data_IF_073593037414
#
_entry.id   IF_073593037414
#
_cell.length_a   1.000
_cell.length_b   1.000
_cell.length_c   1.000
_cell.angle_alpha   90.00
_cell.angle_beta   90.00
_cell.angle_gamma   90.00
#
_symmetry.space_group_name_H-M   'P 1'
#
loop_
_entity.id
_entity.type
_entity.pdbx_description
1 polymer ?
#
# COMPACT_ATOMS: atom_id res chain seq x y z
N UNK A 1 -3.73 7.69 10.75
CA UNK A 1 -3.04 6.68 10.51
C UNK A 1 -3.34 4.98 11.54
N UNK A 2 -2.79 4.56 10.35
CA UNK A 2 -3.15 2.90 11.08
C UNK A 2 -1.96 2.21 11.12
N UNK A 3 -0.79 2.37 10.07
CA UNK A 3 0.45 1.74 10.41
C UNK A 3 1.91 2.64 9.95
N UNK A 4 2.79 2.88 10.21
CA UNK A 4 3.85 3.42 9.69
C UNK A 4 5.17 2.12 9.91
N UNK A 5 6.03 2.15 8.58
CA UNK A 5 7.31 0.92 8.82
C UNK A 5 8.31 1.81 7.92
N UNK A 6 9.31 1.52 8.04
CA UNK A 6 10.87 2.11 7.31
C UNK A 6 11.11 0.70 6.75
N UNK A 7 11.30 0.70 5.10
CA UNK A 7 12.18 0.34 4.34
C UNK A 7 13.29 0.07 4.41
N UNK A 8 13.73 -1.21 4.04
CA UNK A 8 15.29 -1.15 3.90
C UNK A 8 15.89 0.55 3.57
N UNK A 9 15.56 1.26 2.68
CA UNK A 9 16.23 1.79 1.93
C UNK A 9 16.12 3.67 2.59
N UNK A 10 15.57 3.70 4.03
CA UNK A 10 15.28 4.37 4.25
C UNK A 10 14.30 5.54 4.36
N UNK A 11 13.43 5.06 3.42
CA UNK A 11 11.87 5.75 3.57
C UNK A 11 11.42 5.28 3.85
N UNK A 12 9.73 6.10 4.30
CA UNK A 12 8.53 5.59 5.11
C UNK A 12 7.81 5.50 4.35
N UNK A 13 7.01 4.31 4.87
CA UNK A 13 5.95 3.88 4.22
C UNK A 13 4.63 4.49 5.50
N UNK A 14 3.74 4.92 5.25
CA UNK A 14 2.45 5.39 5.74
C UNK A 14 1.28 4.85 5.40
N UNK A 15 0.32 4.03 6.15
CA UNK A 15 -0.85 3.62 5.87
C UNK A 15 -2.07 4.57 6.55
N UNK A 16 -2.95 4.99 5.64
CA UNK A 16 -4.23 6.26 6.51
C UNK A 16 -5.63 6.64 5.53
N UNK A 17 -5.57 7.75 5.48
CA UNK A 17 -6.58 8.24 4.59
C UNK A 17 -5.82 9.70 4.47
N UNK A 18 -5.44 9.61 3.22
CA UNK A 18 -4.25 11.07 2.53
C UNK A 18 -4.90 11.52 1.46
N UNK A 19 -5.02 13.00 0.83
CA UNK A 19 -5.17 13.61 -0.42
C UNK A 19 -3.84 13.99 -0.74
N UNK A 20 -3.51 13.32 -1.42
CA UNK A 20 -2.35 14.37 -2.38
C UNK A 20 -2.82 14.19 -3.97
N UNK A 21 -2.63 15.57 -4.29
CA UNK A 21 -2.84 16.62 -5.41
C UNK A 21 -3.91 16.05 -6.22
N UNK A 22 -5.02 16.18 -5.16
CA UNK A 22 -6.05 15.88 -5.34
C UNK A 22 -6.59 14.54 -5.45
N UNK A 23 -6.13 13.60 -5.05
CA UNK A 23 -6.25 12.08 -5.12
C UNK A 23 -6.11 11.30 -3.76
N UNK A 24 -7.30 10.65 -3.47
CA UNK A 24 -7.07 10.14 -2.63
C UNK A 24 -6.65 8.91 -2.84
N UNK A 25 -5.33 8.97 -1.24
CA UNK A 25 -4.39 7.94 -1.25
C UNK A 25 -4.50 6.85 0.05
N UNK A 26 -4.15 5.95 -0.24
CA UNK A 26 -4.53 5.01 1.14
C UNK A 26 -2.95 4.44 2.01
N UNK A 27 -1.90 4.39 0.79
CA UNK A 27 -0.37 4.48 1.27
C UNK A 27 0.25 5.28 0.28
N UNK A 28 1.01 6.14 1.31
CA UNK A 28 2.00 7.26 0.66
C UNK A 28 3.59 6.88 1.57
N UNK A 29 4.15 7.34 0.63
CA UNK A 29 5.60 7.57 0.61
C UNK A 29 6.35 8.62 1.05
N UNK A 30 7.39 8.52 1.89
CA UNK A 30 7.58 9.78 2.42
C UNK A 30 9.59 9.44 2.24
N UNK A 31 10.12 10.35 1.60
CA UNK A 31 11.77 10.57 2.17
C UNK A 31 12.28 10.86 3.91
N UNK A 32 13.66 10.65 3.68
CA UNK A 32 13.86 11.36 5.53
C UNK A 32 13.58 11.97 5.85
N UNK A 33 13.54 12.95 4.85
CA UNK A 33 13.64 14.78 4.90
C UNK A 33 11.68 14.98 4.92
N UNK A 34 11.01 14.47 4.93
CA UNK A 34 9.38 14.41 5.47
C UNK A 34 9.07 15.08 3.60
N UNK A 35 9.65 14.99 2.67
CA UNK A 35 9.27 15.25 1.37
C UNK A 35 8.78 13.83 0.56
N UNK A 36 7.50 14.03 0.32
CA UNK A 36 6.56 13.24 -0.65
C UNK A 36 7.31 12.49 -1.70
N UNK A 37 7.74 11.08 -1.82
CA UNK A 37 8.05 10.53 -3.02
C UNK A 37 7.02 10.09 -4.04
N UNK A 38 7.06 10.91 -4.47
CA UNK A 38 6.33 11.07 -5.97
C UNK A 38 6.74 9.71 -7.21
N UNK A 39 7.58 9.27 -6.68
CA UNK A 39 8.00 7.44 -7.87
C UNK A 39 7.26 6.82 -6.77
N UNK A 40 6.86 6.90 -5.77
CA UNK A 40 5.55 5.55 -5.11
C UNK A 40 4.24 5.30 -5.97
N UNK A 41 3.93 4.57 -6.78
CA UNK A 41 3.05 4.29 -7.33
C UNK A 41 1.72 3.37 -7.18
N UNK A 42 0.86 3.66 -5.86
CA UNK A 42 0.05 2.87 -5.70
C UNK A 42 -1.50 3.07 -5.69
N UNK A 43 -2.16 2.55 -6.41
CA UNK A 43 -3.78 2.31 -6.90
C UNK A 43 -3.89 1.38 -6.10
N UNK A 44 -5.85 1.89 -5.95
CA UNK A 44 -6.71 0.40 -5.40
C UNK A 44 -7.99 0.86 -6.80
N UNK A 45 -7.55 0.21 -7.83
CA UNK A 45 -8.18 -0.01 -8.89
C UNK A 45 -9.86 0.17 -8.14
N UNK A 46 -10.33 -0.73 -7.81
CA UNK A 46 -12.20 -0.93 -7.12
C UNK A 46 -11.91 0.29 -5.57
N UNK A 47 -12.37 0.88 -5.59
CA UNK A 47 -12.86 1.53 -4.38
C UNK A 47 -13.46 0.97 -3.38
N UNK A 48 -14.33 0.10 -3.22
CA UNK A 48 -15.05 -0.58 -2.55
C UNK A 48 -13.53 -1.17 -1.33
N UNK A 49 -12.69 -1.43 -1.91
CA UNK A 49 -11.09 -2.48 -1.23
C UNK A 49 -10.32 -1.09 -0.74
N UNK A 50 -10.47 -1.38 0.09
CA UNK A 50 -9.78 -0.18 1.80
C UNK A 50 -8.33 -1.14 1.87
N UNK A 51 -7.71 -0.34 2.48
CA UNK A 51 -6.31 -0.82 3.22
C UNK A 51 -6.58 -1.04 4.67
N UNK A 52 -6.61 -2.46 4.95
CA UNK A 52 -6.02 -2.32 6.93
C UNK A 52 -5.45 -2.65 7.17
N UNK A 53 -4.61 -3.24 6.55
CA UNK A 53 -2.72 -3.45 6.82
C UNK A 53 -2.00 -3.28 5.96
N UNK A 54 -0.55 -3.43 5.97
CA UNK A 54 0.64 -3.76 5.05
C UNK A 54 1.73 -4.23 6.21
N UNK A 55 2.53 -5.05 4.77
CA UNK A 55 3.80 -5.68 6.19
C UNK A 55 4.67 -5.37 4.77
N UNK A 56 6.11 -5.34 5.39
CA UNK A 56 7.22 -5.07 4.44
C UNK A 56 8.04 -6.69 4.56
N UNK A 57 8.52 -7.05 3.04
CA UNK A 57 9.29 -8.54 3.08
C UNK A 57 10.68 -8.10 3.01
N UNK A 58 11.49 -9.15 2.90
CA UNK A 58 12.65 -8.76 3.17
C UNK A 58 13.24 -9.01 1.96
N UNK A 59 12.87 -8.65 0.55
CA UNK A 59 12.91 -8.74 -0.67
C UNK A 59 12.50 -7.42 -1.29
N UNK A 60 12.52 -6.46 -0.24
CA UNK A 60 11.81 -4.65 -0.44
C UNK A 60 10.21 -5.05 -1.41
N UNK A 61 9.65 -6.24 -1.15
CA UNK A 61 8.30 -6.04 -1.87
C UNK A 61 7.25 -5.85 -0.45
N UNK A 62 5.90 -5.54 -0.65
CA UNK A 62 5.24 -5.43 -0.15
C UNK A 62 4.16 -5.83 -0.01
N UNK A 63 3.74 -6.30 1.49
CA UNK A 63 2.38 -7.14 1.24
C UNK A 63 1.28 -6.00 1.91
N UNK A 64 0.13 -6.17 1.25
CA UNK A 64 -1.21 -5.24 1.69
C UNK A 64 -2.73 -6.44 1.68
N UNK A 65 -2.88 -6.02 2.80
CA UNK A 65 -4.18 -6.33 3.30
C UNK A 65 -4.84 -5.81 3.04
N UNK A 66 -6.25 -6.25 2.09
CA UNK A 66 -7.23 -5.13 1.37
C UNK A 66 -8.74 -5.99 2.25
N UNK A 67 -9.63 -5.30 2.35
CA UNK A 67 -10.92 -5.12 2.87
C UNK A 67 -11.81 -4.81 2.04
N UNK A 68 -12.88 -5.20 1.10
CA UNK A 68 -13.65 -4.84 0.54
C UNK A 68 -15.18 -4.55 1.48
N UNK A 69 -15.30 -3.27 1.58
CA UNK A 69 -16.76 -2.83 2.73
C UNK A 69 -17.98 -3.06 2.21
N UNK A 70 -17.90 -3.89 0.95
CA UNK A 70 -19.12 -3.55 0.16
C UNK A 70 -19.80 -5.20 0.46
N UNK A 71 -18.98 -5.75 -0.35
CA UNK A 71 -19.36 -7.33 0.10
C UNK A 71 -18.39 -8.63 1.12
N UNK A 72 -18.08 -7.81 2.40
CA UNK A 72 -17.04 -7.94 3.05
C UNK A 72 -16.06 -9.35 3.10
N UNK A 73 -15.13 -9.22 1.57
CA UNK A 73 -14.42 -9.75 1.14
C UNK A 73 -13.08 -9.22 1.23
N UNK A 74 -12.08 -10.06 1.83
CA UNK A 74 -10.13 -9.32 2.18
C UNK A 74 -9.60 -10.56 0.96
N UNK A 75 -8.75 -9.32 0.81
CA UNK A 75 -7.54 -9.62 -0.20
C UNK A 75 -6.10 -9.18 0.20
N UNK A 76 -5.20 -10.18 -0.34
CA UNK A 76 -3.91 -9.62 -0.35
C UNK A 76 -3.28 -9.52 -1.59
N UNK A 77 -2.50 -8.40 -1.55
CA UNK A 77 -1.32 -8.41 -2.79
C UNK A 77 -0.47 -8.53 -2.47
N UNK A 78 0.80 -8.00 -3.49
CA UNK A 78 1.69 -7.96 -3.16
C UNK A 78 2.46 -6.86 -4.42
N UNK A 79 2.68 -5.42 -3.63
CA UNK A 79 3.44 -4.50 -4.57
C UNK A 79 5.08 -4.68 -4.24
N UNK A 80 5.53 -4.19 -5.65
CA UNK A 80 6.55 -3.84 -5.93
C UNK A 80 7.18 -2.58 -4.97
N UNK A 81 8.85 -2.56 -4.83
CA UNK A 81 9.04 -1.55 -3.73
C UNK A 81 8.75 0.26 -4.14
N UNK A 82 8.58 0.11 -5.66
CA UNK A 82 8.03 1.47 -6.23
C UNK A 82 6.50 1.54 -6.31
N UNK A 83 5.97 0.89 -5.67
CA UNK A 83 4.16 0.54 -5.38
C UNK A 83 3.75 0.19 -6.22
N UNK A 84 3.96 0.04 -7.35
CA UNK A 84 2.87 -1.04 -8.40
C UNK A 84 2.72 -2.20 -7.92
N UNK A 85 1.75 -3.13 -8.66
CA UNK A 85 0.87 -4.21 -8.46
C UNK A 85 2.27 -5.18 -8.51
N UNK A 86 2.76 -6.24 -8.05
CA UNK A 86 3.15 -7.53 -8.66
C UNK A 86 2.63 -8.76 -8.83
N UNK A 87 2.50 -8.45 -10.50
CA UNK A 87 1.51 -9.66 -11.28
C UNK A 87 2.48 -11.07 -10.98
N UNK A 88 3.85 -11.19 -10.63
CA UNK A 88 3.82 -12.41 -10.62
C UNK A 88 3.74 -13.14 -8.71
N UNK A 89 2.58 -12.12 -8.05
CA UNK A 89 1.91 -13.23 -7.15
C UNK A 89 0.79 -13.26 -7.37
N UNK A 90 0.68 -15.00 -6.94
CA UNK A 90 -0.75 -15.08 -7.03
C UNK A 90 -1.31 -14.36 -5.61
N UNK A 91 -2.82 -13.45 -6.53
CA UNK A 91 -3.51 -12.45 -5.22
C UNK A 91 -4.16 -13.68 -4.30
N UNK A 92 -4.04 -14.07 -3.35
CA UNK A 92 -4.74 -14.56 -2.13
C UNK A 92 -6.06 -13.93 -2.08
N UNK A 93 -7.24 -14.52 -1.93
CA UNK A 93 -8.93 -13.93 -1.60
C UNK A 93 -8.88 -15.12 -0.32
N UNK A 94 -8.82 -15.05 1.06
CA UNK A 94 -9.73 -15.78 1.59
C UNK A 94 -11.39 -15.29 1.45
N UNK A 95 -12.19 -16.15 1.08
CA UNK A 95 -13.26 -16.28 1.33
C UNK A 95 -13.98 -16.16 2.72
#
# INVERSE_FOLDING_TARGET
>A
VTSIDIPQDGKILINGTFTVNGAAMSIVRIFSDGSLDNSFSFNIQNKDFIVNDFALLPNQKILVYLFNKTVAESKIMRLNNNGTTDASFDQFSPN
#
